data_IF_126752172232
#
_entry.id   IF_126752172232
#
_cell.length_a   1.000
_cell.length_b   1.000
_cell.length_c   1.000
_cell.angle_alpha   90.00
_cell.angle_beta   90.00
_cell.angle_gamma   90.00
#
_symmetry.space_group_name_H-M   'P 1'
#
loop_
_entity.id
_entity.type
_entity.pdbx_description
1 polymer ?
#
# COMPACT_ATOMS: atom_id res chain seq x y z
N UNK A 1 91.03 -2.52 123.69
CA UNK A 1 89.98 -1.81 123.59
C UNK A 1 91.29 -0.88 124.41
N UNK A 2 91.01 -1.79 125.82
CA UNK A 2 91.51 -0.42 126.94
C UNK A 2 93.09 0.05 126.85
N UNK A 3 93.87 -1.35 126.53
CA UNK A 3 94.97 -1.04 125.89
C UNK A 3 95.68 0.37 125.02
N UNK A 4 94.88 0.17 124.10
CA UNK A 4 94.80 1.19 122.88
C UNK A 4 94.64 2.79 123.11
N UNK A 5 93.38 2.65 124.34
CA UNK A 5 92.74 4.26 124.72
C UNK A 5 94.07 4.33 125.92
N UNK A 6 94.49 3.58 126.93
CA UNK A 6 95.96 3.68 127.40
C UNK A 6 96.89 4.16 126.62
N UNK A 7 97.08 4.05 125.85
CA UNK A 7 98.28 4.80 124.79
C UNK A 7 97.89 6.05 124.15
N UNK A 8 96.71 5.96 123.88
CA UNK A 8 96.53 7.10 123.06
C UNK A 8 96.29 8.38 124.39
N UNK A 9 95.77 8.04 125.68
CA UNK A 9 95.54 8.97 126.99
C UNK A 9 97.30 9.39 126.99
N UNK A 10 98.03 8.31 127.08
CA UNK A 10 99.61 8.98 127.40
C UNK A 10 99.72 9.66 126.18
N UNK A 11 99.83 9.65 125.22
CA UNK A 11 100.39 10.01 124.22
C UNK A 11 99.67 11.93 124.10
N UNK A 12 98.66 12.14 124.61
CA UNK A 12 97.62 13.36 124.26
C UNK A 12 97.85 13.77 125.75
N UNK A 13 98.58 13.39 127.04
CA UNK A 13 98.91 13.88 127.89
C UNK A 13 100.37 14.40 127.94
N UNK A 14 100.95 14.10 126.82
CA UNK A 14 102.57 14.00 126.68
C UNK A 14 102.41 15.51 125.94
N UNK A 15 101.26 15.47 124.97
CA UNK A 15 101.22 16.66 123.88
C UNK A 15 100.81 17.40 124.54
N UNK A 16 99.53 17.62 125.41
CA UNK A 16 99.45 18.36 126.77
C UNK A 16 100.20 19.16 127.81
N UNK A 17 101.43 18.63 127.87
CA UNK A 17 102.12 18.34 129.00
C UNK A 17 102.52 19.37 130.32
N UNK A 18 102.33 20.68 129.94
CA UNK A 18 102.69 21.63 130.80
C UNK A 18 101.37 22.15 131.16
N UNK A 19 100.03 21.88 130.71
CA UNK A 19 98.42 22.13 131.10
C UNK A 19 98.16 21.13 131.85
N UNK A 20 98.41 19.48 131.65
CA UNK A 20 97.91 18.68 132.12
C UNK A 20 98.48 17.87 133.55
N UNK A 21 99.04 19.07 134.55
CA UNK A 21 99.61 18.74 135.60
C UNK A 21 98.93 18.49 136.44
N UNK A 22 97.40 19.35 136.11
CA UNK A 22 96.35 19.24 137.09
C UNK A 22 95.61 18.32 136.91
N UNK A 23 94.65 17.52 138.09
CA UNK A 23 94.01 16.27 138.14
C UNK A 23 93.04 16.21 136.98
N UNK A 24 92.16 17.32 136.97
CA UNK A 24 91.18 18.03 136.37
C UNK A 24 91.36 17.66 135.03
N UNK A 25 92.42 18.06 134.39
CA UNK A 25 92.94 18.02 133.27
C UNK A 25 93.18 16.83 132.56
N UNK A 26 93.51 16.15 133.73
CA UNK A 26 93.99 14.44 133.02
C UNK A 26 92.80 13.92 133.23
N UNK A 27 91.57 13.89 133.95
CA UNK A 27 90.52 13.04 133.69
C UNK A 27 89.35 14.28 132.50
N UNK A 28 89.58 15.31 132.17
CA UNK A 28 88.65 15.72 130.54
C UNK A 28 89.81 14.83 129.23
N UNK A 29 90.73 14.83 129.43
CA UNK A 29 91.82 13.96 128.53
C UNK A 29 90.90 12.48 128.51
N UNK A 30 91.09 11.88 129.22
CA UNK A 30 90.98 10.38 130.01
C UNK A 30 89.88 10.27 129.51
N UNK A 31 88.70 11.36 129.72
CA UNK A 31 87.10 11.24 129.11
C UNK A 31 86.81 11.27 127.59
N UNK A 32 87.30 12.29 127.16
CA UNK A 32 87.45 12.46 125.70
C UNK A 32 87.98 11.80 124.80
N UNK A 33 89.31 10.80 125.37
CA UNK A 33 89.97 10.42 124.52
C UNK A 33 89.34 8.34 124.40
N UNK A 34 88.27 8.75 125.42
CA UNK A 34 87.94 6.98 125.87
C UNK A 34 86.23 7.16 125.33
N UNK A 35 85.70 8.64 124.78
CA UNK A 35 84.76 8.84 124.47
C UNK A 35 84.72 8.57 122.82
N UNK A 36 85.74 8.94 122.14
CA UNK A 36 86.45 9.04 120.59
C UNK A 36 86.40 7.90 120.46
N UNK A 37 87.34 7.23 121.04
CA UNK A 37 87.78 5.29 121.25
C UNK A 37 86.35 4.50 121.33
N UNK A 38 84.89 5.09 121.58
CA UNK A 38 83.70 4.13 121.70
C UNK A 38 83.29 4.58 120.58
N UNK A 39 83.06 6.11 119.91
CA UNK A 39 82.47 6.14 118.05
C UNK A 39 83.12 5.93 117.47
N UNK A 40 84.52 6.18 117.43
CA UNK A 40 85.20 6.21 115.99
C UNK A 40 86.01 4.60 115.48
N UNK A 41 84.96 3.96 114.38
CA UNK A 41 85.68 2.62 114.23
C UNK A 41 87.01 2.40 113.53
N UNK A 42 87.70 3.48 113.07
CA UNK A 42 88.95 3.53 112.59
C UNK A 42 89.46 4.95 112.93
N UNK A 43 90.89 5.08 113.03
CA UNK A 43 91.19 6.65 113.59
C UNK A 43 92.15 6.85 112.40
N UNK A 44 92.30 8.05 112.07
CA UNK A 44 92.76 8.52 110.54
C UNK A 44 93.54 9.67 111.60
N UNK A 45 94.51 10.27 110.90
CA UNK A 45 94.86 11.40 111.23
C UNK A 45 94.38 13.08 111.47
N UNK A 46 93.33 13.21 110.26
CA UNK A 46 92.44 14.01 110.70
C UNK A 46 91.39 13.75 112.08
N UNK A 47 91.51 12.67 112.70
CA UNK A 47 90.09 12.17 113.41
C UNK A 47 90.93 12.58 114.92
N UNK A 48 92.82 12.22 114.81
CA UNK A 48 93.41 12.68 115.99
C UNK A 48 93.38 13.55 116.04
N UNK A 49 93.40 14.75 114.93
CA UNK A 49 93.69 16.11 115.28
C UNK A 49 92.40 16.85 115.65
N UNK A 50 91.07 16.05 115.05
CA UNK A 50 89.47 16.71 115.60
C UNK A 50 89.68 16.27 117.22
N UNK A 51 89.80 15.23 117.35
CA UNK A 51 90.36 15.07 119.15
C UNK A 51 90.91 15.62 119.70
N UNK A 52 92.66 16.52 119.49
CA UNK A 52 92.70 17.14 120.20
C UNK A 52 92.43 18.53 120.35
N UNK A 53 92.12 18.93 119.37
CA UNK A 53 90.84 20.52 119.03
C UNK A 53 89.92 20.21 120.53
N UNK A 54 89.37 19.17 120.13
CA UNK A 54 88.60 19.37 121.27
C UNK A 54 88.66 19.02 122.88
N UNK A 55 89.83 18.54 123.15
CA UNK A 55 90.39 18.19 124.16
C UNK A 55 91.24 19.83 124.89
N UNK A 56 91.95 20.37 123.70
CA UNK A 56 91.90 21.62 123.89
C UNK A 56 90.94 22.67 123.98
N UNK A 57 90.31 22.76 123.21
CA UNK A 57 88.56 23.55 123.46
C UNK A 57 88.09 23.16 124.82
N UNK A 58 87.67 22.05 125.35
CA UNK A 58 87.22 21.77 126.83
C UNK A 58 88.35 22.37 128.06
N UNK A 59 89.87 22.21 127.63
CA UNK A 59 90.88 22.47 128.44
C UNK A 59 90.62 23.95 128.73
N UNK A 60 90.66 25.12 127.38
CA UNK A 60 90.81 26.24 127.19
C UNK A 60 88.69 26.97 127.92
N UNK A 61 87.93 26.09 127.63
CA UNK A 61 86.78 26.23 128.21
C UNK A 61 85.64 26.93 126.91
N UNK A 62 85.93 26.27 126.01
CA UNK A 62 85.38 27.00 124.48
C UNK A 62 84.74 25.82 124.05
N UNK A 63 83.36 25.80 123.50
CA UNK A 63 82.05 24.94 122.93
C UNK A 63 82.95 24.96 120.98
N UNK A 64 82.54 23.81 121.11
CA UNK A 64 83.37 23.46 119.51
C UNK A 64 81.55 23.51 118.55
N UNK A 65 81.82 24.27 117.54
CA UNK A 65 81.21 24.67 116.59
C UNK A 65 81.63 23.50 114.97
N UNK A 66 80.36 23.04 114.89
CA UNK A 66 80.67 21.90 113.61
C UNK A 66 80.30 22.68 112.81
N UNK A 67 80.97 22.64 111.73
CA UNK A 67 80.91 23.25 110.35
C UNK A 67 80.97 24.75 109.85
N UNK A 68 81.76 25.53 110.38
CA UNK A 68 82.04 26.72 109.47
C UNK A 68 82.56 26.98 108.14
N UNK A 69 83.40 26.10 107.84
CA UNK A 69 83.95 25.68 106.57
C UNK A 69 83.37 25.58 105.27
N UNK A 70 82.56 24.67 105.31
CA UNK A 70 80.77 24.13 104.35
C UNK A 70 80.45 25.53 103.90
N UNK A 71 79.50 25.95 104.89
CA UNK A 71 78.92 27.05 104.65
C UNK A 71 79.66 28.63 104.52
N UNK A 72 80.78 29.07 104.61
CA UNK A 72 81.55 29.62 103.98
C UNK A 72 82.66 29.16 102.27
N UNK A 73 82.37 28.11 102.14
CA UNK A 73 82.70 27.51 100.76
C UNK A 73 81.00 27.79 100.16
N UNK A 74 80.13 27.37 100.32
CA UNK A 74 78.94 27.48 99.68
C UNK A 74 78.28 29.00 99.51
N UNK A 75 78.85 30.06 100.43
CA UNK A 75 78.64 31.57 100.22
C UNK A 75 80.01 31.94 99.82
N UNK A 76 80.71 31.41 99.29
CA UNK A 76 82.00 31.98 98.53
C UNK A 76 81.20 31.58 96.70
N UNK A 77 80.85 30.27 96.55
CA UNK A 77 80.43 29.65 95.04
C UNK A 77 79.17 30.44 95.14
N UNK A 78 78.21 31.12 96.14
CA UNK A 78 77.29 31.75 95.62
C UNK A 78 77.56 33.19 95.49
N UNK A 79 78.49 33.85 96.10
CA UNK A 79 79.40 34.75 95.88
C UNK A 79 80.02 35.46 94.34
N UNK A 80 80.39 33.71 93.82
CA UNK A 80 81.10 33.74 92.33
C UNK A 80 80.31 33.91 91.22
N UNK A 81 80.91 35.15 90.83
CA UNK A 81 80.09 35.64 89.82
C UNK A 81 80.10 35.32 88.85
N UNK A 82 80.62 33.58 88.24
CA UNK A 82 80.79 32.73 87.09
C UNK A 82 80.17 31.77 87.56
N UNK A 83 79.19 31.39 88.69
CA UNK A 83 78.54 30.59 89.08
C UNK A 83 77.21 31.07 88.72
N UNK A 84 76.92 32.21 89.11
CA UNK A 84 75.41 33.19 88.52
C UNK A 84 75.21 33.09 87.25
N UNK A 85 76.78 33.48 86.45
CA UNK A 85 76.33 33.50 85.19
C UNK A 85 75.96 32.01 83.76
N UNK A 86 76.94 31.01 84.71
CA UNK A 86 76.35 29.53 84.58
C UNK A 86 75.04 28.98 84.85
N UNK A 87 74.61 29.94 85.80
CA UNK A 87 73.30 29.69 86.22
C UNK A 87 72.59 30.36 84.99
N UNK A 88 72.61 31.40 84.78
CA UNK A 88 71.64 32.37 84.00
C UNK A 88 71.85 31.74 82.35
N UNK A 89 72.75 31.41 82.27
CA UNK A 89 73.39 30.64 80.94
C UNK A 89 72.28 29.52 80.40
N UNK A 90 72.38 29.13 81.98
CA UNK A 90 71.38 27.44 81.63
C UNK A 90 70.05 27.71 81.72
N UNK A 91 69.52 29.00 82.56
CA UNK A 91 68.25 29.46 82.65
C UNK A 91 67.50 30.06 81.34
N UNK A 92 68.68 30.84 80.59
CA UNK A 92 68.43 31.44 78.93
C UNK A 92 67.73 29.56 77.86
N UNK A 93 68.78 28.51 77.97
CA UNK A 93 68.89 27.59 77.40
C UNK A 93 67.84 26.60 77.62
N UNK A 94 66.90 27.00 78.72
CA UNK A 94 65.63 25.87 78.98
C UNK A 94 64.76 27.03 78.50
N UNK A 95 64.63 27.97 78.36
CA UNK A 95 63.75 29.20 78.12
C UNK A 95 63.74 28.73 76.07
N UNK A 96 65.27 29.27 75.75
CA UNK A 96 64.97 28.47 74.18
C UNK A 96 64.75 27.48 74.10
N UNK A 97 65.18 26.01 74.91
CA UNK A 97 64.76 24.94 74.22
C UNK A 97 62.75 24.80 74.51
N UNK A 98 62.70 25.50 75.23
CA UNK A 98 61.02 25.36 75.80
C UNK A 98 60.18 26.33 74.43
N UNK A 99 60.90 27.37 74.29
CA UNK A 99 60.70 27.92 72.61
C UNK A 99 60.44 27.40 71.65
N UNK A 100 61.67 26.65 71.08
CA UNK A 100 61.73 25.94 70.40
C UNK A 100 60.61 24.52 70.32
N UNK A 101 59.93 23.90 71.55
CA UNK A 101 59.47 22.54 71.77
C UNK A 101 57.98 23.33 71.43
N UNK A 102 57.59 24.31 72.01
CA UNK A 102 56.39 25.28 71.78
C UNK A 102 56.25 25.53 70.60
N UNK A 103 56.80 26.12 69.28
CA UNK A 103 56.94 26.10 68.02
C UNK A 103 56.91 25.16 67.13
N UNK A 104 57.68 24.10 67.82
CA UNK A 104 57.54 22.83 66.90
C UNK A 104 55.95 21.91 66.97
N UNK A 105 55.95 22.60 68.41
CA UNK A 105 53.92 21.50 68.92
C UNK A 105 53.05 22.33 67.93
N UNK A 106 53.39 23.89 67.98
CA UNK A 106 52.68 24.76 67.04
C UNK A 106 52.49 24.07 65.28
N UNK A 107 53.24 23.80 64.72
CA UNK A 107 53.72 23.36 63.35
C UNK A 107 53.06 22.21 63.39
N UNK A 108 53.71 20.98 64.44
CA UNK A 108 53.26 19.55 64.43
C UNK A 108 50.99 19.90 64.41
N UNK A 109 50.95 20.99 65.19
CA UNK A 109 49.36 21.08 65.33
C UNK A 109 48.54 21.30 63.86
N UNK A 110 49.28 22.95 63.49
CA UNK A 110 48.82 23.17 62.28
C UNK A 110 48.92 22.01 61.19
N UNK A 111 49.89 20.89 61.03
CA UNK A 111 50.16 20.00 60.58
C UNK A 111 49.03 19.24 60.05
N UNK A 112 48.84 18.80 61.85
CA UNK A 112 47.44 18.12 61.64
C UNK A 112 46.38 18.48 61.05
N UNK A 113 46.09 19.84 61.27
CA UNK A 113 44.82 20.42 60.73
C UNK A 113 44.37 20.71 59.22
N UNK A 114 45.75 20.83 59.02
CA UNK A 114 46.26 20.92 57.42
C UNK A 114 45.70 18.90 56.84
N UNK A 115 46.09 18.34 57.58
CA UNK A 115 45.72 16.79 57.10
C UNK A 115 44.52 16.25 57.07
N UNK A 116 44.29 16.88 58.10
CA UNK A 116 42.58 16.49 58.52
C UNK A 116 41.67 17.42 57.55
N UNK A 117 41.93 17.92 57.43
CA UNK A 117 41.04 19.26 55.91
C UNK A 117 41.26 18.65 54.73
N UNK A 118 42.51 18.14 53.92
CA UNK A 118 42.67 17.43 53.39
C UNK A 118 42.07 15.91 52.99
N UNK A 119 41.84 15.09 54.55
CA UNK A 119 41.33 13.88 54.76
C UNK A 119 39.82 14.37 54.28
N UNK A 120 39.15 15.70 54.69
CA UNK A 120 38.14 15.78 54.57
C UNK A 120 37.48 16.28 53.50
N UNK A 121 38.50 16.93 52.55
CA UNK A 121 38.08 17.18 50.97
C UNK A 121 38.23 15.92 49.78
N UNK A 122 38.73 14.82 50.54
CA UNK A 122 39.10 13.24 50.07
C UNK A 122 37.97 12.64 49.87
N UNK A 123 37.47 12.90 51.62
CA UNK A 123 36.23 12.19 51.53
C UNK A 123 34.77 12.69 50.67
N UNK A 124 34.71 14.15 51.17
CA UNK A 124 34.14 14.82 50.45
C UNK A 124 33.71 14.35 49.25
N UNK A 125 34.85 14.49 48.36
CA UNK A 125 34.64 14.02 46.53
C UNK A 125 34.70 12.53 46.66
N UNK A 126 34.81 11.81 47.30
CA UNK A 126 34.47 10.21 47.27
C UNK A 126 32.91 10.10 47.53
N UNK A 127 32.30 10.86 48.36
CA UNK A 127 30.66 10.90 48.48
C UNK A 127 30.52 11.38 47.06
N UNK A 128 30.41 12.52 46.79
CA UNK A 128 29.85 13.34 45.39
C UNK A 128 30.27 12.65 44.28
N UNK A 129 31.61 11.44 44.10
CA UNK A 129 31.52 10.73 42.81
C UNK A 129 30.60 9.79 42.82
N UNK A 130 30.28 8.98 44.49
CA UNK A 130 29.38 7.45 44.37
C UNK A 130 28.22 8.55 44.12
N UNK A 131 27.50 9.93 44.88
CA UNK A 131 26.23 10.28 44.49
C UNK A 131 26.43 10.82 42.70
N UNK A 132 26.91 11.11 42.47
CA UNK A 132 27.18 10.80 40.75
C UNK A 132 26.98 9.81 39.93
N UNK A 133 27.66 8.86 40.87
CA UNK A 133 28.21 7.71 40.29
C UNK A 133 25.85 6.94 40.04
N UNK A 134 25.56 6.92 41.36
CA UNK A 134 24.31 7.00 41.63
C UNK A 134 23.53 7.36 41.05
N UNK A 135 23.05 8.91 40.35
CA UNK A 135 22.19 9.56 40.10
C UNK A 135 22.32 8.98 38.34
N UNK A 136 23.64 8.82 37.52
CA UNK A 136 24.06 8.19 36.56
C UNK A 136 23.38 6.53 36.57
N UNK A 137 23.27 5.98 37.33
CA UNK A 137 22.99 4.96 37.19
C UNK A 137 21.51 4.59 37.44
N UNK A 138 20.85 5.47 38.27
CA UNK A 138 19.18 5.95 38.12
C UNK A 138 18.66 6.69 36.73
N UNK A 139 19.46 6.99 36.01
CA UNK A 139 19.29 7.75 34.73
C UNK A 139 19.24 6.63 33.81
N UNK A 140 20.27 5.68 33.76
CA UNK A 140 20.49 4.51 33.06
C UNK A 140 19.27 3.90 33.20
N UNK A 141 18.65 3.56 34.30
CA UNK A 141 17.71 2.27 34.42
C UNK A 141 16.21 3.24 34.28
N UNK A 142 16.03 4.29 34.08
CA UNK A 142 14.57 5.27 33.78
C UNK A 142 15.09 5.27 32.08
N UNK A 143 16.19 5.26 31.38
CA UNK A 143 16.29 5.13 30.07
C UNK A 143 15.65 3.92 29.32
N UNK A 144 16.39 2.60 29.82
CA UNK A 144 15.69 1.28 29.91
C UNK A 144 14.67 1.23 29.76
N UNK A 145 13.64 1.40 30.71
CA UNK A 145 12.27 1.11 31.11
C UNK A 145 12.06 1.95 30.22
N UNK A 146 12.18 3.00 29.90
CA UNK A 146 11.56 4.02 28.87
C UNK A 146 11.56 3.55 27.18
N UNK A 147 12.75 2.77 27.05
CA UNK A 147 12.92 2.27 25.79
C UNK A 147 12.31 0.62 25.92
N UNK A 148 12.04 0.27 26.61
CA UNK A 148 10.90 -0.84 27.36
C UNK A 148 10.03 -0.73 26.41
N UNK A 149 9.26 0.25 27.17
CA UNK A 149 7.96 0.75 26.99
C UNK A 149 7.63 1.04 25.58
N UNK A 150 9.05 1.67 25.15
CA UNK A 150 8.49 2.17 23.32
C UNK A 150 8.56 0.72 22.82
N UNK A 151 9.48 -0.18 22.95
CA UNK A 151 9.53 -1.36 21.93
C UNK A 151 8.46 -2.21 22.41
N UNK A 152 7.59 -2.21 23.33
CA UNK A 152 5.97 -2.83 23.81
C UNK A 152 5.32 -2.17 22.80
N UNK A 153 5.05 -0.67 22.91
CA UNK A 153 4.21 0.24 22.06
C UNK A 153 4.09 -0.34 20.85
N UNK A 154 5.65 -0.54 20.25
CA UNK A 154 5.94 -0.86 18.95
C UNK A 154 5.15 -2.11 18.36
N UNK A 155 5.75 -2.62 19.49
CA UNK A 155 5.05 -4.03 19.02
C UNK A 155 3.25 -4.21 19.10
N UNK A 156 3.03 -3.86 19.80
CA UNK A 156 1.69 -3.47 19.81
C UNK A 156 1.34 -2.72 18.73
N UNK A 157 1.78 -1.69 18.63
CA UNK A 157 0.98 -0.95 17.28
C UNK A 157 1.28 -2.25 15.88
N UNK A 158 2.50 -2.43 15.60
CA UNK A 158 2.57 -3.62 15.13
C UNK A 158 1.15 -4.62 14.64
N UNK A 159 0.72 -5.44 15.72
CA UNK A 159 0.05 -6.05 15.98
C UNK A 159 -1.50 -5.69 15.85
N UNK A 160 -1.46 -4.63 16.30
CA UNK A 160 -2.87 -3.84 15.83
C UNK A 160 -2.79 -3.78 14.35
N UNK A 161 -1.96 -3.02 13.69
CA UNK A 161 -1.54 -3.38 12.23
C UNK A 161 -2.15 -4.50 11.72
N UNK A 162 -1.32 -5.62 12.29
CA UNK A 162 -1.47 -7.28 11.56
C UNK A 162 -2.76 -7.40 12.03
N UNK A 163 -3.53 -7.14 13.02
CA UNK A 163 -5.36 -7.50 13.08
C UNK A 163 -5.95 -7.15 12.31
N UNK A 164 -5.96 -5.20 12.18
CA UNK A 164 -6.84 -4.86 11.18
C UNK A 164 -6.33 -5.22 9.81
N UNK A 165 -5.39 -5.80 9.34
CA UNK A 165 -4.65 -6.33 8.04
C UNK A 165 -5.60 -7.65 8.15
N UNK A 166 -5.79 -8.47 8.96
CA UNK A 166 -6.63 -9.47 9.33
C UNK A 166 -8.18 -9.39 8.60
N UNK A 167 -8.67 -8.64 9.66
CA UNK A 167 -9.92 -8.01 9.55
C UNK A 167 -10.31 -7.84 7.77
N UNK A 168 -9.60 -6.61 7.73
CA UNK A 168 -10.19 -6.29 6.69
C UNK A 168 -9.76 -7.00 4.89
N UNK A 169 -8.94 -8.42 5.05
CA UNK A 169 -9.18 -9.71 4.39
C UNK A 169 -10.39 -10.35 4.15
N UNK A 170 -10.65 -10.59 5.54
CA UNK A 170 -11.75 -11.20 5.84
C UNK A 170 -12.89 -10.46 5.63
N UNK A 171 -13.42 -9.06 6.25
CA UNK A 171 -14.31 -8.07 4.98
C UNK A 171 -13.89 -8.64 3.80
N UNK A 172 -12.91 -8.61 3.05
CA UNK A 172 -13.15 -8.82 2.13
C UNK A 172 -13.52 -10.02 1.26
N UNK A 173 -13.00 -11.05 1.94
CA UNK A 173 -13.40 -12.35 1.44
C UNK A 173 -15.24 -12.86 2.27
N UNK A 174 -15.55 -11.87 3.19
CA UNK A 174 -17.07 -11.64 2.71
C UNK A 174 -17.40 -11.21 2.04
N UNK A 175 -17.13 -10.25 1.54
CA UNK A 175 -17.64 -9.24 0.32
C UNK A 175 -17.50 -10.13 -1.00
N UNK A 176 -16.82 -10.61 -1.11
CA UNK A 176 -16.67 -11.55 -2.40
C UNK A 176 -17.83 -12.77 -2.30
N UNK A 177 -17.52 -13.42 -1.40
CA UNK A 177 -18.84 -14.56 -1.24
C UNK A 177 -20.76 -13.82 -1.55
N UNK A 178 -20.68 -12.74 -0.30
CA UNK A 178 -21.93 -11.77 -0.96
C UNK A 178 -22.42 -11.60 -2.80
N UNK A 179 -20.74 -10.88 -3.56
CA UNK A 179 -21.03 -10.94 -4.28
C UNK A 179 -21.26 -11.76 -5.58
N UNK A 180 -20.64 -13.19 -4.97
CA UNK A 180 -21.31 -14.57 -5.87
C UNK A 180 -22.24 -15.18 -5.29
N UNK A 181 -23.18 -14.66 -4.52
CA UNK A 181 -24.47 -15.32 -3.79
C UNK A 181 -24.87 -14.32 -4.36
N UNK A 182 -24.88 -13.16 -4.72
CA UNK A 182 -25.57 -12.49 -5.74
C UNK A 182 -25.50 -12.24 -7.33
N UNK A 183 -24.57 -12.83 -7.94
CA UNK A 183 -24.42 -13.17 -9.18
C UNK A 183 -25.32 -14.05 -9.67
N UNK A 184 -25.28 -15.15 -8.38
CA UNK A 184 -25.86 -16.37 -8.53
C UNK A 184 -27.54 -16.20 -8.67
N UNK A 185 -27.69 -15.31 -7.36
CA UNK A 185 -29.11 -14.87 -7.53
C UNK A 185 -29.91 -14.55 -8.71
N UNK A 186 -29.13 -13.76 -9.27
CA UNK A 186 -29.28 -12.67 -10.78
C UNK A 186 -29.37 -13.47 -11.73
N UNK A 187 -28.34 -14.56 -11.85
CA UNK A 187 -28.45 -15.94 -13.03
C UNK A 187 -29.82 -16.77 -13.02
N UNK A 188 -29.89 -17.30 -11.57
CA UNK A 188 -31.26 -17.75 -11.68
C UNK A 188 -32.50 -17.17 -11.64
N UNK A 189 -32.86 -15.64 -11.51
CA UNK A 189 -33.69 -15.04 -12.21
C UNK A 189 -33.79 -15.00 -13.39
N UNK A 190 -32.33 -14.63 -14.17
CA UNK A 190 -32.66 -14.39 -15.71
C UNK A 190 -32.81 -15.60 -16.22
N UNK A 191 -32.37 -17.11 -15.94
CA UNK A 191 -33.01 -18.15 -16.11
C UNK A 191 -34.30 -18.73 -16.10
N UNK A 192 -34.64 -18.39 -14.82
CA UNK A 192 -36.66 -17.65 -14.19
C UNK A 192 -36.98 -17.30 -15.95
N UNK A 193 -37.30 -15.91 -15.74
CA UNK A 193 -37.45 -15.24 -17.07
C UNK A 193 -37.31 -15.80 -18.28
N UNK A 194 -35.97 -16.50 -19.03
CA UNK A 194 -35.90 -17.16 -20.15
C UNK A 194 -36.45 -18.31 -20.08
N UNK A 195 -36.87 -19.06 -18.91
CA UNK A 195 -37.86 -20.44 -19.43
C UNK A 195 -39.20 -19.88 -19.18
N UNK A 196 -39.68 -18.78 -18.48
CA UNK A 196 -41.21 -18.32 -18.74
C UNK A 196 -41.54 -17.84 -19.90
N UNK A 197 -39.95 -17.00 -20.94
CA UNK A 197 -40.21 -16.16 -22.24
C UNK A 197 -40.46 -17.51 -23.01
N UNK A 198 -39.36 -18.91 -23.14
CA UNK A 198 -39.64 -19.88 -24.00
C UNK A 198 -40.55 -20.74 -23.74
N UNK A 199 -41.58 -20.71 -22.69
CA UNK A 199 -42.30 -21.68 -22.22
C UNK A 199 -43.64 -20.66 -23.21
N UNK A 200 -43.65 -18.80 -23.26
CA UNK A 200 -44.79 -18.47 -23.31
C UNK A 200 -44.86 -18.75 -25.06
N UNK A 201 -43.61 -18.38 -25.74
CA UNK A 201 -43.35 -18.42 -27.16
C UNK A 201 -44.32 -19.65 -27.84
N UNK A 202 -43.44 -20.90 -26.89
CA UNK A 202 -43.84 -22.45 -27.33
C UNK A 202 -45.50 -22.46 -27.20
N UNK A 203 -46.06 -22.11 -26.30
CA UNK A 203 -47.29 -22.07 -26.07
C UNK A 203 -48.15 -21.21 -27.13
N UNK A 204 -47.54 -20.09 -27.28
CA UNK A 204 -48.07 -19.33 -28.82
C UNK A 204 -47.62 -20.01 -29.67
N UNK A 205 -46.94 -20.61 -30.40
CA UNK A 205 -46.52 -21.24 -31.64
C UNK A 205 -47.63 -22.71 -31.35
N UNK A 206 -47.75 -23.45 -30.29
CA UNK A 206 -48.82 -24.44 -30.71
C UNK A 206 -49.98 -24.08 -30.72
N UNK A 207 -50.60 -23.00 -30.28
CA UNK A 207 -51.38 -22.01 -30.72
C UNK A 207 -51.76 -21.33 -32.19
N UNK A 208 -50.88 -21.08 -32.54
CA UNK A 208 -50.17 -20.40 -34.27
C UNK A 208 -50.76 -21.97 -34.82
N UNK A 209 -49.86 -22.91 -34.58
CA UNK A 209 -50.03 -24.20 -35.38
C UNK A 209 -51.38 -24.93 -35.64
N UNK A 210 -52.71 -24.61 -34.42
CA UNK A 210 -53.53 -25.20 -33.77
C UNK A 210 -54.47 -24.61 -34.73
N UNK A 211 -54.37 -23.21 -34.81
CA UNK A 211 -55.36 -21.98 -36.07
C UNK A 211 -55.45 -22.39 -37.52
N UNK A 212 -53.57 -22.63 -37.54
CA UNK A 212 -53.47 -23.03 -38.87
C UNK A 212 -54.14 -24.66 -39.24
N UNK A 213 -54.09 -25.32 -38.86
CA UNK A 213 -54.81 -26.56 -38.51
C UNK A 213 -56.38 -26.50 -38.68
N UNK A 214 -56.85 -25.71 -37.83
CA UNK A 214 -57.80 -25.12 -38.07
C UNK A 214 -58.71 -24.78 -39.44
N UNK A 215 -58.11 -24.17 -39.84
CA UNK A 215 -58.36 -22.79 -41.07
C UNK A 215 -57.69 -24.02 -41.99
N UNK A 216 -56.84 -24.87 -42.39
CA UNK A 216 -56.84 -25.96 -42.84
C UNK A 216 -57.92 -27.06 -43.48
N UNK A 217 -58.50 -27.05 -42.34
CA UNK A 217 -59.39 -28.65 -42.21
C UNK A 217 -60.87 -27.75 -42.79
N UNK A 218 -60.66 -26.32 -42.60
CA UNK A 218 -61.94 -25.41 -42.78
C UNK A 218 -62.33 -24.90 -44.54
N UNK A 219 -61.07 -25.04 -44.95
CA UNK A 219 -60.24 -25.00 -46.79
C UNK A 219 -60.35 -26.14 -47.34
N UNK A 220 -60.12 -27.11 -46.57
CA UNK A 220 -60.85 -28.80 -47.33
C UNK A 220 -62.21 -29.01 -47.55
N UNK A 221 -62.96 -28.66 -46.35
CA UNK A 221 -63.99 -28.57 -46.25
C UNK A 221 -65.08 -27.73 -47.42
N UNK A 222 -64.63 -26.83 -47.49
CA UNK A 222 -64.78 -25.92 -48.18
C UNK A 222 -64.79 -26.32 -50.01
N UNK A 223 -63.24 -26.65 -49.84
CA UNK A 223 -63.30 -27.55 -50.98
C UNK A 223 -63.61 -28.73 -51.43
N UNK A 224 -64.14 -29.67 -50.26
CA UNK A 224 -65.05 -30.83 -50.29
C UNK A 224 -66.28 -30.10 -51.34
N UNK A 225 -66.99 -29.16 -50.49
CA UNK A 225 -68.05 -28.78 -50.79
C UNK A 225 -68.44 -28.02 -52.26
N UNK A 226 -67.33 -27.20 -52.42
CA UNK A 226 -67.01 -26.53 -53.87
C UNK A 226 -66.76 -28.24 -55.38
N UNK A 227 -66.55 -28.95 -54.92
CA UNK A 227 -66.18 -30.44 -55.73
C UNK A 227 -67.76 -30.87 -55.90
N UNK A 228 -68.10 -30.90 -54.70
CA UNK A 228 -69.42 -31.39 -54.57
C UNK A 228 -70.56 -30.82 -55.76
N UNK A 229 -70.58 -29.57 -55.80
CA UNK A 229 -71.28 -28.32 -56.36
C UNK A 229 -71.00 -28.59 -57.89
N UNK A 230 -69.96 -28.74 -58.55
CA UNK A 230 -69.08 -28.75 -59.41
C UNK A 230 -69.39 -29.99 -60.00
N UNK A 231 -69.85 -31.00 -59.21
CA UNK A 231 -69.85 -32.95 -59.88
C UNK A 231 -71.74 -32.24 -60.54
N UNK A 232 -72.37 -31.73 -59.62
CA UNK A 232 -73.87 -31.39 -59.60
C UNK A 232 -73.60 -30.47 -60.94
N UNK A 233 -73.29 -29.59 -60.80
CA UNK A 233 -73.04 -28.56 -62.28
C UNK A 233 -72.72 -29.41 -63.50
N UNK A 234 -71.91 -30.19 -63.32
CA UNK A 234 -71.56 -31.02 -64.47
C UNK A 234 -72.50 -32.35 -64.87
N UNK A 235 -73.00 -32.73 -63.81
CA UNK A 235 -74.20 -33.81 -64.35
C UNK A 235 -75.77 -32.90 -64.60
N UNK A 236 -75.73 -32.02 -64.43
CA UNK A 236 -76.69 -30.83 -65.06
C UNK A 236 -76.46 -30.94 -66.61
N UNK A 237 -75.26 -30.16 -66.34
CA UNK A 237 -74.70 -30.25 -68.25
C UNK A 237 -74.78 -30.93 -69.00
N UNK A 238 -74.38 -32.22 -68.41
CA UNK A 238 -75.09 -33.62 -69.39
C UNK A 238 -76.17 -34.04 -69.25
N UNK A 239 -77.33 -33.19 -68.12
CA UNK A 239 -78.51 -33.66 -68.75
C UNK A 239 -79.07 -32.72 -69.96
N UNK A 240 -78.52 -31.48 -70.04
CA UNK A 240 -79.12 -30.62 -70.62
C UNK A 240 -78.52 -30.83 -72.16
N UNK A 241 -77.26 -30.86 -72.42
CA UNK A 241 -76.52 -31.89 -73.20
C UNK A 241 -77.59 -32.87 -73.73
N UNK A 242 -77.93 -34.31 -72.79
CA UNK A 242 -78.77 -34.64 -73.35
C UNK A 242 -80.15 -34.53 -74.01
N UNK A 243 -80.60 -33.22 -73.18
CA UNK A 243 -82.18 -32.93 -73.81
C UNK A 243 -81.96 -32.08 -75.10
N UNK A 244 -80.99 -31.48 -75.42
CA UNK A 244 -80.54 -30.74 -76.32
C UNK A 244 -80.41 -31.75 -77.69
N UNK A 245 -79.55 -33.01 -77.21
CA UNK A 245 -78.85 -33.87 -78.50
C UNK A 245 -80.48 -34.81 -79.02
N UNK A 246 -81.45 -34.90 -77.46
CA UNK A 246 -82.59 -35.67 -77.81
C UNK A 246 -83.73 -34.55 -78.90
N UNK A 247 -83.56 -33.29 -78.34
CA UNK A 247 -83.92 -32.14 -79.32
C UNK A 247 -83.77 -32.41 -80.87
N UNK A 248 -82.44 -32.01 -81.19
CA UNK A 248 -82.04 -32.16 -82.24
C UNK A 248 -82.36 -33.31 -82.66
N UNK A 249 -82.52 -34.91 -82.56
CA UNK A 249 -82.72 -35.88 -82.76
C UNK A 249 -84.13 -35.58 -83.85
N UNK A 250 -84.95 -35.58 -82.11
CA UNK A 250 -86.71 -35.33 -82.80
C UNK A 250 -86.72 -34.40 -83.96
N UNK A 251 -85.94 -33.11 -84.13
CA UNK A 251 -86.24 -31.98 -85.11
C UNK A 251 -85.94 -32.70 -86.21
N UNK A 252 -84.54 -33.51 -86.62
CA UNK A 252 -83.80 -33.88 -87.61
C UNK A 252 -84.34 -35.22 -87.95
N UNK A 253 -85.68 -36.04 -87.56
CA UNK A 253 -86.33 -36.82 -87.47
C UNK A 253 -87.76 -36.03 -87.64
N UNK A 254 -88.34 -34.92 -87.81
CA UNK A 254 -89.18 -34.20 -88.48
C UNK A 254 -89.04 -33.81 -89.54
N UNK A 255 -87.67 -33.49 -89.48
CA UNK A 255 -87.28 -33.32 -90.97
C UNK A 255 -86.76 -34.13 -91.68
N UNK A 256 -86.66 -35.51 -91.83
CA UNK A 256 -86.27 -36.35 -92.49
C UNK A 256 -87.93 -36.86 -92.94
N UNK A 257 -88.84 -37.16 -91.89
CA UNK A 257 -90.17 -37.73 -92.00
C UNK A 257 -90.97 -36.59 -93.39
N UNK A 258 -90.71 -35.01 -93.52
CA UNK A 258 -90.47 -33.67 -94.34
C UNK A 258 -90.00 -33.99 -95.54
N UNK A 259 -88.92 -34.17 -95.73
CA UNK A 259 -88.29 -34.94 -96.90
C UNK A 259 -88.52 -36.11 -97.38
N UNK A 260 -88.70 -37.49 -96.79
CA UNK A 260 -89.55 -38.50 -97.21
C UNK A 260 -91.04 -38.24 -97.65
N UNK A 261 -91.90 -37.28 -97.01
CA UNK A 261 -93.31 -36.60 -97.00
C UNK A 261 -93.46 -36.05 -98.63
N UNK A 262 -92.25 -35.05 -98.67
CA UNK A 262 -92.08 -34.32 -99.53
C UNK A 262 -91.34 -34.78 -101.35
N UNK A 263 -90.84 -36.13 -100.72
CA UNK A 263 -89.84 -36.57 -101.54
C UNK A 263 -91.27 -37.62 -102.17
N UNK A 264 -91.75 -38.14 -101.60
CA UNK A 264 -92.99 -39.32 -101.93
C UNK A 264 -93.92 -38.48 -103.12
N UNK A 265 -94.42 -37.07 -102.43
CA UNK A 265 -95.19 -36.15 -103.60
C UNK A 265 -94.39 -35.86 -104.56
N UNK A 266 -93.35 -35.41 -104.46
CA UNK A 266 -92.45 -35.33 -105.39
C UNK A 266 -92.29 -36.64 -106.49
N UNK A 267 -91.96 -37.50 -106.12
CA UNK A 267 -92.62 -39.07 -106.92
C UNK A 267 -93.82 -38.72 -107.71
N UNK A 268 -94.66 -38.99 -106.44
CA UNK A 268 -96.11 -38.30 -107.13
C UNK A 268 -96.23 -37.58 -107.89
N UNK A 269 -95.94 -36.49 -108.37
CA UNK A 269 -95.89 -35.34 -109.15
C UNK A 269 -95.11 -36.22 -109.99
N UNK A 270 -93.71 -36.54 -109.88
CA UNK A 270 -93.09 -36.80 -111.09
C UNK A 270 -93.81 -38.06 -111.96
N UNK A 271 -94.33 -38.78 -110.97
CA UNK A 271 -94.80 -39.95 -111.86
C UNK A 271 -96.09 -39.43 -112.60
N UNK A 272 -97.15 -38.13 -111.82
CA UNK A 272 -98.17 -37.62 -112.64
C UNK A 272 -97.52 -36.81 -113.58
N UNK A 273 -96.58 -36.19 -113.57
CA UNK A 273 -95.46 -35.83 -114.86
C UNK A 273 -95.28 -36.53 -115.95
N UNK A 274 -94.64 -37.36 -115.22
CA UNK A 274 -94.40 -38.74 -116.19
C UNK A 274 -95.41 -39.57 -116.99
N UNK A 275 -96.43 -39.63 -116.20
CA UNK A 275 -97.56 -40.05 -117.01
C UNK A 275 -98.49 -39.33 -118.20
N UNK A 276 -98.41 -37.70 -117.88
CA UNK A 276 -98.66 -37.07 -118.86
C UNK A 276 -98.16 -36.75 -120.04
N UNK A 277 -96.26 -36.98 -119.62
CA UNK A 277 -95.19 -36.68 -120.50
C UNK A 277 -95.50 -38.07 -121.23
N UNK A 278 -95.46 -39.23 -120.76
CA UNK A 278 -95.57 -40.08 -121.61
C UNK A 278 -96.94 -40.39 -122.08
N UNK A 279 -98.37 -39.79 -122.06
CA UNK A 279 -99.08 -39.19 -123.08
C UNK A 279 -98.77 -38.34 -123.81
N UNK A 280 -98.03 -37.47 -123.81
CA UNK A 280 -98.00 -36.32 -124.19
C UNK A 280 -96.44 -36.56 -125.29
N UNK A 281 -95.73 -37.44 -124.75
CA UNK A 281 -94.61 -38.03 -125.64
C UNK A 281 -95.07 -39.14 -126.77
N UNK A 282 -96.20 -39.62 -126.23
CA UNK A 282 -96.93 -40.59 -127.43
C UNK A 282 -97.92 -39.84 -128.88
N UNK A 283 -98.11 -38.38 -128.30
CA UNK A 283 -98.46 -37.88 -129.44
C UNK A 283 -97.09 -36.14 -129.82
N UNK A 284 -95.98 -36.34 -129.39
CA UNK A 284 -94.76 -34.92 -129.34
C UNK A 284 -93.63 -35.62 -130.30
N UNK A 285 -93.26 -34.82 -131.62
CA UNK A 285 -92.25 -35.49 -132.44
C UNK A 285 -90.86 -34.42 -131.46
N UNK A 286 -89.56 -35.38 -132.03
CA UNK A 286 -88.59 -35.87 -130.89
C UNK A 286 -87.86 -34.50 -130.51
N UNK A 287 -87.45 -33.10 -131.09
CA UNK A 287 -86.95 -32.21 -131.29
C UNK A 287 -86.42 -30.97 -130.09
N UNK A 288 -87.42 -31.22 -128.94
CA UNK A 288 -87.39 -30.45 -127.77
C UNK A 288 -87.12 -30.66 -126.21
N UNK A 289 -86.10 -31.76 -126.39
CA UNK A 289 -86.12 -32.31 -124.86
C UNK A 289 -84.80 -32.13 -124.24
N UNK A 290 -83.73 -30.96 -124.38
CA UNK A 290 -82.46 -30.58 -123.75
C UNK A 290 -82.11 -29.35 -123.39
N UNK A 291 -82.03 -28.70 -122.14
CA UNK A 291 -81.02 -27.27 -121.65
C UNK A 291 -80.38 -26.90 -121.92
N UNK A 292 -79.15 -26.24 -122.45
CA UNK A 292 -78.59 -25.59 -122.39
C UNK A 292 -77.38 -25.54 -121.11
N UNK A 293 -75.78 -26.01 -121.55
CA UNK A 293 -75.10 -26.08 -120.26
C UNK A 293 -74.66 -24.72 -119.82
N UNK A 294 -74.55 -23.54 -120.82
CA UNK A 294 -74.03 -22.65 -120.34
C UNK A 294 -74.32 -21.85 -119.07
N UNK A 295 -75.98 -22.11 -118.92
CA UNK A 295 -76.57 -21.65 -117.07
C UNK A 295 -75.96 -21.97 -116.14
N UNK A 296 -75.51 -23.42 -115.96
CA UNK A 296 -74.95 -24.28 -114.97
C UNK A 296 -73.56 -23.98 -114.47
N UNK A 297 -72.32 -23.15 -116.00
CA UNK A 297 -71.51 -22.64 -115.14
C UNK A 297 -71.13 -21.08 -114.86
N UNK A 298 -72.35 -20.39 -114.78
CA UNK A 298 -72.35 -19.03 -114.22
C UNK A 298 -72.64 -19.33 -112.79
N UNK A 299 -73.64 -20.25 -112.03
CA UNK A 299 -74.10 -20.63 -111.09
C UNK A 299 -73.04 -20.85 -110.24
N UNK A 300 -72.04 -21.63 -110.70
CA UNK A 300 -71.03 -22.24 -110.21
C UNK A 300 -69.43 -21.39 -109.76
N UNK A 301 -69.40 -20.41 -110.69
CA UNK A 301 -68.47 -19.17 -110.18
C UNK A 301 -68.71 -17.93 -109.53
N UNK A 302 -69.50 -17.69 -109.59
CA UNK A 302 -70.47 -16.93 -108.38
C UNK A 302 -70.42 -17.58 -106.76
N UNK A 303 -70.17 -18.66 -106.73
CA UNK A 303 -70.24 -19.40 -105.38
C UNK A 303 -68.92 -19.38 -104.58
N UNK A 304 -67.84 -19.60 -105.76
CA UNK A 304 -66.43 -19.96 -105.84
C UNK A 304 -65.90 -18.16 -104.90
N UNK A 305 -66.02 -17.44 -105.72
CA UNK A 305 -66.14 -16.28 -105.18
C UNK A 305 -66.28 -15.39 -104.33
N UNK A 306 -67.70 -16.30 -103.77
CA UNK A 306 -68.20 -15.52 -101.96
C UNK A 306 -67.30 -16.10 -101.30
N UNK A 307 -66.80 -17.21 -101.18
CA UNK A 307 -65.93 -17.81 -99.86
C UNK A 307 -64.59 -17.09 -100.18
N UNK A 308 -64.32 -16.88 -101.04
CA UNK A 308 -62.76 -16.59 -100.88
C UNK A 308 -62.72 -15.18 -99.91
N UNK A 309 -63.60 -14.22 -100.28
CA UNK A 309 -63.84 -12.80 -99.81
C UNK A 309 -64.32 -13.12 -98.26
N UNK A 310 -64.84 -14.06 -97.79
CA UNK A 310 -65.24 -14.79 -96.03
C UNK A 310 -63.17 -15.18 -95.70
N UNK A 311 -62.64 -15.69 -96.23
CA UNK A 311 -61.19 -16.10 -96.03
C UNK A 311 -60.77 -15.27 -95.55
N UNK A 312 -60.77 -14.09 -96.92
CA UNK A 312 -59.61 -13.27 -96.36
C UNK A 312 -59.97 -12.23 -95.64
N UNK A 313 -61.26 -12.22 -95.26
CA UNK A 313 -61.67 -11.51 -94.08
C UNK A 313 -61.34 -12.35 -92.67
N UNK A 314 -60.94 -13.34 -92.65
CA UNK A 314 -60.90 -13.95 -91.35
C UNK A 314 -59.31 -13.84 -91.31
N UNK A 315 -58.69 -13.83 -92.37
CA UNK A 315 -56.91 -13.76 -92.35
C UNK A 315 -56.97 -12.66 -91.51
N UNK A 316 -57.62 -11.27 -92.08
CA UNK A 316 -57.12 -9.95 -91.55
C UNK A 316 -57.87 -9.16 -90.17
N UNK A 317 -58.34 -10.36 -89.75
CA UNK A 317 -59.01 -10.49 -88.47
C UNK A 317 -57.75 -10.46 -87.20
N UNK A 318 -57.63 -11.79 -88.25
CA UNK A 318 -56.74 -12.91 -87.19
C UNK A 318 -54.85 -11.77 -87.24
N UNK A 319 -54.43 -11.48 -88.54
CA UNK A 319 -53.04 -10.58 -88.58
C UNK A 319 -53.33 -9.60 -87.53
N UNK A 320 -54.66 -8.92 -87.39
CA UNK A 320 -54.61 -7.34 -86.31
C UNK A 320 -54.56 -7.78 -85.09
N UNK A 321 -55.36 -9.13 -84.14
CA UNK A 321 -55.14 -9.59 -82.99
C UNK A 321 -53.90 -9.91 -82.70
N UNK A 322 -52.85 -10.14 -83.71
CA UNK A 322 -51.42 -11.25 -83.35
C UNK A 322 -50.48 -9.17 -83.70
N UNK A 323 -50.96 -8.62 -83.95
CA UNK A 323 -50.07 -7.25 -84.52
C UNK A 323 -49.75 -6.41 -82.93
N UNK A 324 -51.79 -6.43 -82.32
CA UNK A 324 -51.48 -5.49 -81.16
C UNK A 324 -50.81 -6.28 -79.69
N UNK A 325 -51.29 -7.80 -79.85
CA UNK A 325 -50.59 -8.71 -78.53
C UNK A 325 -49.21 -8.74 -79.03
N UNK A 326 -48.90 -8.24 -79.82
CA UNK A 326 -46.85 -7.83 -80.37
C UNK A 326 -46.22 -6.55 -79.37
N UNK A 327 -47.49 -5.61 -79.64
CA UNK A 327 -47.23 -4.02 -79.63
C UNK A 327 -47.27 -4.35 -77.73
N UNK A 328 -48.48 -4.83 -76.97
CA UNK A 328 -48.62 -5.03 -75.90
C UNK A 328 -47.34 -5.81 -74.85
N UNK A 329 -46.99 -6.64 -75.46
CA UNK A 329 -46.14 -7.30 -75.24
C UNK A 329 -44.42 -6.92 -75.35
N UNK A 330 -44.47 -6.20 -76.22
CA UNK A 330 -43.37 -4.84 -76.59
C UNK A 330 -43.03 -4.01 -75.18
N UNK A 331 -44.12 -3.26 -74.87
CA UNK A 331 -44.18 -1.88 -73.95
C UNK A 331 -44.06 -2.69 -72.37
N UNK A 332 -44.69 -4.08 -72.03
CA UNK A 332 -44.65 -5.01 -70.62
C UNK A 332 -43.42 -5.40 -70.67
N UNK A 333 -42.59 -5.30 -71.85
CA UNK A 333 -40.87 -5.99 -71.71
C UNK A 333 -40.06 -4.57 -71.61
N UNK A 334 -40.14 -3.22 -71.87
CA UNK A 334 -39.66 -2.11 -71.61
C UNK A 334 -40.11 -1.17 -70.48
N UNK A 335 -41.45 -1.68 -70.07
CA UNK A 335 -41.90 -1.34 -68.63
C UNK A 335 -40.55 -1.77 -67.66
N UNK A 336 -40.50 -3.59 -67.60
CA UNK A 336 -40.00 -4.29 -67.02
C UNK A 336 -38.34 -3.79 -66.74
N UNK A 337 -37.84 -3.30 -67.81
CA UNK A 337 -36.76 -3.22 -68.12
C UNK A 337 -36.54 -1.62 -67.65
N UNK A 338 -36.84 -0.82 -68.07
CA UNK A 338 -36.88 0.63 -66.94
C UNK A 338 -36.98 0.34 -65.48
N UNK A 339 -37.91 -0.29 -64.83
CA UNK A 339 -38.20 -1.07 -63.60
C UNK A 339 -37.29 -1.31 -62.85
N UNK A 340 -36.44 -2.38 -63.45
CA UNK A 340 -35.29 -3.23 -63.30
C UNK A 340 -34.20 -2.12 -63.37
N UNK A 341 -34.00 -1.48 -64.26
CA UNK A 341 -32.66 -0.33 -63.92
C UNK A 341 -33.13 0.68 -63.22
N UNK A 342 -34.18 1.37 -62.61
CA UNK A 342 -34.34 2.27 -61.93
C UNK A 342 -34.41 1.41 -60.58
N UNK A 343 -34.25 0.08 -59.84
CA UNK A 343 -33.64 -0.50 -58.44
C UNK A 343 -32.66 -0.57 -58.46
N UNK A 344 -31.82 -0.51 -59.28
CA UNK A 344 -30.28 -0.78 -59.72
C UNK A 344 -30.10 0.40 -59.27
N UNK A 345 -30.42 1.21 -59.81
CA UNK A 345 -29.51 2.78 -59.66
C UNK A 345 -30.17 3.39 -57.91
N UNK A 346 -31.26 2.63 -57.60
CA UNK A 346 -31.64 3.02 -56.12
C UNK A 346 -30.47 2.40 -55.24
N UNK A 347 -29.98 0.95 -55.52
CA UNK A 347 -29.25 0.24 -54.81
C UNK A 347 -28.23 0.46 -54.59
N UNK A 348 -27.39 1.26 -56.06
CA UNK A 348 -26.27 2.05 -56.46
C UNK A 348 -25.71 3.52 -55.46
N UNK A 349 -27.11 3.86 -55.38
CA UNK A 349 -27.40 4.98 -54.60
C UNK A 349 -27.09 4.66 -53.10
N UNK A 350 -28.02 3.60 -52.17
CA UNK A 350 -27.81 3.23 -51.14
C UNK A 350 -26.17 2.85 -50.93
N UNK A 351 -25.59 1.60 -51.59
CA UNK A 351 -24.48 1.40 -51.49
C UNK A 351 -23.64 2.75 -51.49
N UNK A 352 -23.21 3.53 -52.21
CA UNK A 352 -22.55 4.56 -52.34
C UNK A 352 -22.81 5.48 -51.31
N UNK A 353 -24.11 5.59 -50.07
CA UNK A 353 -24.13 6.20 -49.24
C UNK A 353 -23.48 5.51 -47.78
N UNK A 354 -23.38 3.76 -47.97
CA UNK A 354 -22.91 3.17 -47.15
C UNK A 354 -21.71 3.20 -46.74
N UNK A 355 -20.99 3.39 -47.91
CA UNK A 355 -19.58 3.21 -48.47
C UNK A 355 -18.91 4.86 -47.59
N UNK A 356 -19.66 5.54 -48.08
CA UNK A 356 -19.47 6.83 -47.11
C UNK A 356 -19.28 7.12 -45.57
N UNK A 357 -20.63 6.13 -45.26
CA UNK A 357 -20.91 5.59 -43.65
C UNK A 357 -19.53 5.61 -43.06
N UNK A 358 -18.77 4.35 -43.91
CA UNK A 358 -17.89 3.64 -43.01
C UNK A 358 -16.17 4.13 -43.85
N UNK A 359 -16.78 4.67 -44.43
CA UNK A 359 -15.14 5.66 -44.72
C UNK A 359 -15.28 6.57 -43.90
N UNK A 360 -16.42 7.32 -43.26
CA UNK A 360 -16.64 8.67 -42.61
C UNK A 360 -16.27 7.78 -40.75
N UNK A 361 -16.22 6.68 -40.46
CA UNK A 361 -16.46 5.95 -39.39
C UNK A 361 -14.93 5.33 -39.08
N UNK A 362 -14.37 5.02 -40.42
CA UNK A 362 -13.00 4.33 -40.16
C UNK A 362 -12.29 5.87 -40.02
N UNK A 363 -12.25 6.95 -40.56
CA UNK A 363 -11.86 8.23 -40.85
C UNK A 363 -11.81 8.83 -39.03
N UNK A 364 -12.90 8.29 -38.34
CA UNK A 364 -12.92 8.79 -37.11
C UNK A 364 -12.29 7.92 -36.28
N UNK A 365 -12.24 6.67 -35.98
CA UNK A 365 -11.49 5.88 -35.75
C UNK A 365 -10.10 5.90 -35.83
N UNK A 366 -9.50 6.29 -36.96
CA UNK A 366 -8.08 6.97 -37.15
C UNK A 366 -7.80 7.96 -36.56
N UNK A 367 -8.58 8.94 -35.97
CA UNK A 367 -8.36 10.53 -35.57
C UNK A 367 -8.39 10.47 -34.14
N UNK A 368 -9.28 9.23 -33.52
CA UNK A 368 -9.01 8.55 -32.36
C UNK A 368 -8.19 8.10 -31.49
N UNK A 369 -7.80 7.10 -32.52
CA UNK A 369 -6.15 6.32 -32.84
C UNK A 369 -5.12 7.39 -32.29
N UNK A 370 -4.78 8.21 -33.37
CA UNK A 370 -3.80 9.20 -33.35
C UNK A 370 -3.67 10.07 -32.23
N UNK A 371 -4.88 10.66 -31.57
CA UNK A 371 -5.76 11.48 -30.06
C UNK A 371 -4.78 10.72 -29.39
N UNK A 372 -5.35 9.71 -28.93
CA UNK A 372 -4.71 8.88 -27.74
C UNK A 372 -3.01 8.14 -28.28
N UNK A 373 -2.49 8.27 -29.46
CA UNK A 373 -1.04 8.09 -29.45
C UNK A 373 -0.47 9.39 -28.53
N UNK A 374 -1.19 10.54 -29.32
CA UNK A 374 -0.47 12.17 -28.98
C UNK A 374 -0.73 12.28 -27.85
N UNK A 375 -2.28 11.50 -26.97
CA UNK A 375 -1.90 11.47 -25.72
C UNK A 375 -0.62 11.13 -24.72
N UNK A 376 -0.41 9.79 -25.33
CA UNK A 376 0.54 9.12 -24.75
C UNK A 376 1.59 10.03 -24.66
N UNK A 377 2.38 9.65 -25.79
CA UNK A 377 3.54 10.45 -26.12
C UNK A 377 3.67 11.80 -25.22
N UNK A 378 2.63 12.64 -25.37
CA UNK A 378 2.55 13.70 -23.57
C UNK A 378 2.86 13.67 -22.74
N UNK A 379 1.82 12.79 -22.05
CA UNK A 379 2.61 11.76 -20.75
C UNK A 379 3.78 11.17 -20.84
N UNK A 380 4.55 10.96 -21.59
CA UNK A 380 5.72 10.19 -21.95
C UNK A 380 6.98 11.27 -21.59
N UNK A 381 6.34 12.56 -22.29
CA UNK A 381 7.80 13.58 -22.23
C UNK A 381 7.12 14.19 -21.23
N UNK A 382 6.04 14.45 -20.44
CA UNK A 382 5.86 15.11 -19.02
C UNK A 382 6.96 14.31 -18.38
N UNK A 383 6.24 12.80 -18.28
CA UNK A 383 7.38 12.14 -16.99
C UNK A 383 8.97 12.20 -17.47
N UNK A 384 9.48 12.13 -18.67
CA UNK A 384 10.71 12.21 -19.11
C UNK A 384 11.04 13.26 -18.07
N UNK A 385 10.50 14.59 -18.33
CA UNK A 385 10.94 16.12 -18.34
C UNK A 385 10.66 16.21 -16.32
N UNK A 386 9.46 15.76 -16.10
CA UNK A 386 9.84 14.79 -13.94
C UNK A 386 11.10 14.30 -13.25
N UNK A 387 11.06 13.24 -14.82
CA UNK A 387 12.61 12.63 -14.55
C UNK A 387 13.94 13.26 -14.69
N UNK A 388 13.90 13.84 -15.47
CA UNK A 388 15.37 14.96 -15.49
C UNK A 388 15.32 16.14 -14.40
N UNK A 389 14.09 16.62 -13.64
CA UNK A 389 14.00 17.38 -12.53
C UNK A 389 14.03 17.01 -11.62
N UNK A 390 13.58 15.51 -11.23
CA UNK A 390 14.04 14.68 -10.10
C UNK A 390 15.62 14.10 -10.26
N UNK A 391 16.22 13.75 -11.47
CA UNK A 391 17.53 13.77 -11.49
C UNK A 391 18.58 15.05 -11.04
N UNK A 392 18.19 16.16 -11.84
CA UNK A 392 18.93 17.44 -11.61
C UNK A 392 18.67 17.57 -9.66
N UNK A 393 17.32 17.64 -9.14
CA UNK A 393 17.48 17.52 -7.47
C UNK A 393 18.46 16.74 -6.89
N UNK A 394 18.40 15.58 -7.46
CA UNK A 394 19.33 15.04 -7.07
C UNK A 394 20.78 14.54 -7.21
N UNK A 395 21.61 15.83 -8.22
CA UNK A 395 22.70 15.84 -8.31
C UNK A 395 22.80 16.96 -7.85
N UNK A 396 21.74 18.09 -8.10
CA UNK A 396 22.47 19.58 -7.25
C UNK A 396 21.22 19.47 -6.23
N UNK A 397 21.75 19.14 -4.74
CA UNK A 397 21.06 19.96 -3.68
C UNK A 397 20.89 20.72 -2.95
N UNK A 398 20.67 21.95 -3.87
CA UNK A 398 20.38 23.36 -3.10
C UNK A 398 20.52 22.62 -1.63
N UNK A 399 21.56 23.43 -0.48
CA UNK A 399 21.39 23.58 0.78
C UNK A 399 20.17 24.14 1.07
N UNK A 400 19.57 23.26 1.87
CA UNK A 400 18.43 23.47 3.29
C UNK A 400 17.94 24.91 3.63
N UNK A 401 17.09 25.38 3.41
CA UNK A 401 16.78 26.63 4.00
C UNK A 401 17.09 27.15 5.63
N UNK A 402 17.68 26.33 6.53
CA UNK A 402 17.98 25.62 7.52
C UNK A 402 19.66 25.93 7.37
N UNK A 403 20.24 25.08 6.83
CA UNK A 403 21.67 25.49 6.13
C UNK A 403 22.02 26.96 5.47
N UNK A 404 20.85 27.17 4.65
CA UNK A 404 21.51 28.34 4.03
C UNK A 404 21.32 29.80 5.25
N UNK A 405 20.26 29.39 6.32
CA UNK A 405 20.22 30.68 7.23
C UNK A 405 21.95 29.99 8.21
N UNK A 406 22.05 29.06 8.48
CA UNK A 406 23.26 29.06 9.58
C UNK A 406 24.37 29.33 8.42
N UNK A 407 24.44 29.54 7.16
CA UNK A 407 25.86 29.90 6.57
C UNK A 407 25.50 31.17 6.19
N UNK A 408 24.96 32.01 6.47
CA UNK A 408 23.80 33.09 5.82
C UNK A 408 25.33 34.51 5.81
N UNK A 409 25.85 34.19 6.72
CA UNK A 409 26.82 35.37 6.76
C UNK A 409 27.96 34.99 6.22
N UNK A 410 28.40 33.99 5.99
CA UNK A 410 29.31 33.31 4.95
C UNK A 410 28.85 33.53 3.39
N UNK A 411 27.74 33.23 3.18
CA UNK A 411 27.40 33.41 1.72
C UNK A 411 27.43 34.64 1.54
N UNK A 412 27.25 36.32 2.29
CA UNK A 412 27.00 36.93 1.95
C UNK A 412 28.17 37.49 2.01
N UNK A 413 29.35 37.06 2.58
CA UNK A 413 30.80 37.53 2.90
C UNK A 413 31.83 36.78 0.98
N UNK A 414 31.04 35.87 0.53
CA UNK A 414 31.44 34.79 -0.13
C UNK A 414 30.95 36.18 -1.58
N UNK A 415 29.72 36.13 -1.46
CA UNK A 415 29.26 36.95 -2.64
C UNK A 415 29.85 38.56 -2.41
N UNK A 416 29.96 38.95 -1.49
CA UNK A 416 30.62 40.44 -1.39
C UNK A 416 32.19 40.10 -2.20
N UNK A 417 32.70 38.93 -2.09
CA UNK A 417 34.15 38.69 -2.56
C UNK A 417 34.40 38.00 -3.91
N UNK A 418 33.01 38.10 -4.60
CA UNK A 418 32.89 38.18 -6.06
C UNK A 418 32.38 39.17 -6.56
N UNK A 419 31.68 39.99 -5.94
CA UNK A 419 31.24 41.35 -6.38
C UNK A 419 32.45 42.63 -6.29
N UNK A 420 33.72 41.87 -5.60
CA UNK A 420 34.85 42.45 -5.03
C UNK A 420 35.90 42.14 -6.74
N UNK A 421 35.13 41.05 -7.17
CA UNK A 421 35.71 40.22 -8.17
C UNK A 421 37.30 39.43 -7.50
N UNK A 422 37.44 39.45 -6.41
CA UNK A 422 38.40 38.46 -5.45
C UNK A 422 38.08 36.86 -6.22
N UNK A 423 37.05 36.40 -6.27
CA UNK A 423 37.14 35.18 -6.65
C UNK A 423 36.45 35.00 -7.73
N UNK A 424 36.13 33.83 -9.00
CA UNK A 424 35.61 33.97 -9.92
C UNK A 424 34.01 33.19 -9.26
N UNK A 425 32.93 33.52 -10.09
CA UNK A 425 31.91 32.91 -10.14
C UNK A 425 31.93 31.38 -10.50
N UNK A 426 31.66 30.41 -9.76
CA UNK A 426 31.72 29.48 -10.38
C UNK A 426 30.20 29.28 -11.10
N UNK A 427 30.51 28.86 -12.53
CA UNK A 427 28.70 28.75 -13.64
C UNK A 427 28.55 27.45 -13.53
#
# INVERSE_FOLDING_TARGET
MDALCQTLIGKMREAFGEIAADQKAQDIIAKEVSRFMQTTRSVSETDIGNLQERIQALLTGETPTRNAKVLHQQAVVSADEWARIYAFQNQIGELEEKSKRQKYLQKAACLREQLDKQREEAAGRKRAEAAEAAAYFQQQQADLAAWKQQEAEKKRQQKAASDRLKDDVEAQLVERRRNRSLAEAIKRKDEEDMTSKIAYETRRQIEEEEAGRKKAKEDLKAFLLSNEVNKRIKEDEKRKLQDEENRYTKQYAEMLDRQEAARTEQLNRVKAVQARQAEEAQSRPESKRWIDPAIIERNYKEREANIEREETRRQAVVAAKTAKFQHDLAEQIEEHKLRKAAQRADRERELAEVQKRIQAEEAKAKAEKAAAVAKRERIKKMLEDQMKEAQHRRTVQPMSNIEKQINSKLLQKIHDLQVDGKIKAAT
#
